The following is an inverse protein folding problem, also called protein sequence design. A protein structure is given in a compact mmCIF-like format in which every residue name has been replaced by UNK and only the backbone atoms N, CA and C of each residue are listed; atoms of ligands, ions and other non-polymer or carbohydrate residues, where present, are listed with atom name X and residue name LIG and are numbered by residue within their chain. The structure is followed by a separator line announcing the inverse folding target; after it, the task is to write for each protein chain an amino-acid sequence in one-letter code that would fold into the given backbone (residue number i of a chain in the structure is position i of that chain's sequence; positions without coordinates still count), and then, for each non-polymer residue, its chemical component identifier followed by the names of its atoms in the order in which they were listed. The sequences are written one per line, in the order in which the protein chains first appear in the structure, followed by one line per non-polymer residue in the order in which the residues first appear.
data_IF_332854348106
#
_entry.id   IF_332854348106
#
_cell.length_a   1.000
_cell.length_b   1.000
_cell.length_c   1.000
_cell.angle_alpha   90.00
_cell.angle_beta   90.00
_cell.angle_gamma   90.00
#
_symmetry.space_group_name_H-M   'P 1'
#
loop_
_entity.id
_entity.type
_entity.pdbx_description
1 polymer ?
#
# COMPACT_ATOMS: atom_id res chain seq x y z
N UNK A 1 7.95 9.93 -2.57
CA UNK A 1 6.28 10.45 -2.03
C UNK A 1 5.12 10.29 -2.65
N UNK A 2 4.74 10.13 -3.16
CA UNK A 2 3.54 10.26 -4.08
C UNK A 2 2.83 11.14 -3.68
N UNK A 3 2.54 12.29 -4.89
CA UNK A 3 1.81 13.23 -4.87
C UNK A 3 0.53 13.06 -4.97
N UNK A 4 0.01 11.89 -4.88
CA UNK A 4 -1.82 11.45 -5.50
C UNK A 4 -2.09 11.04 -4.30
N UNK A 5 -1.24 9.80 -3.97
CA UNK A 5 -1.88 9.10 -2.43
C UNK A 5 -0.18 8.81 -2.08
N UNK A 6 -0.08 9.07 -0.62
CA UNK A 6 0.83 9.27 0.27
C UNK A 6 1.60 8.10 0.41
N UNK A 7 0.90 6.99 0.47
CA UNK A 7 1.85 5.49 0.65
C UNK A 7 2.24 5.24 -1.05
N UNK A 8 1.60 5.87 -2.20
CA UNK A 8 2.33 5.00 -3.33
C UNK A 8 2.64 5.99 -4.36
N UNK A 9 3.93 5.93 -4.59
CA UNK A 9 4.78 6.88 -6.06
C UNK A 9 3.38 6.59 -7.04
N UNK A 10 3.34 8.10 -7.59
CA UNK A 10 2.84 8.23 -8.84
C UNK A 10 3.25 6.91 -10.16
N UNK A 11 4.59 6.93 -10.36
CA UNK A 11 4.83 6.41 -11.00
C UNK A 11 4.20 4.61 -11.31
N UNK A 12 4.08 4.16 -9.81
CA UNK A 12 3.95 3.08 -9.30
C UNK A 12 1.85 2.94 -9.22
N UNK A 13 1.47 3.61 -10.05
CA UNK A 13 -0.19 3.82 -9.85
C UNK A 13 -0.83 4.09 -11.00
N UNK A 14 -0.99 2.55 -11.56
CA UNK A 14 -1.50 1.92 -12.31
C UNK A 14 -3.30 2.52 -12.29
N UNK A 15 -3.63 3.26 -13.09
CA UNK A 15 -5.21 3.84 -13.21
C UNK A 15 -6.07 1.83 -13.42
N UNK A 16 -7.17 1.71 -12.46
CA UNK A 16 -7.42 0.61 -12.73
C UNK A 16 -8.45 0.59 -13.80
N UNK A 17 -8.90 1.52 -14.69
CA UNK A 17 -9.47 1.76 -15.77
C UNK A 17 -9.25 3.50 -16.56
N UNK A 18 -8.97 3.48 -17.55
CA UNK A 18 -8.55 4.73 -18.01
C UNK A 18 -10.10 4.77 -18.84
N UNK A 19 -10.19 6.70 -18.73
CA UNK A 19 -11.21 7.67 -19.28
C UNK A 19 -12.46 7.48 -20.18
N UNK A 20 -12.72 5.78 -20.28
CA UNK A 20 -13.98 5.29 -21.22
C UNK A 20 -15.16 4.93 -20.60
N UNK A 21 -15.56 5.24 -19.13
CA UNK A 21 -16.49 5.00 -18.40
C UNK A 21 -16.43 6.33 -17.38
N UNK A 22 -17.20 6.95 -17.00
CA UNK A 22 -17.36 7.84 -15.48
C UNK A 22 -16.91 7.37 -14.43
N UNK A 23 -16.85 8.36 -13.29
CA UNK A 23 -16.35 7.83 -12.20
C UNK A 23 -17.97 7.08 -11.35
N UNK A 24 -17.57 6.24 -10.72
CA UNK A 24 -19.54 5.16 -10.70
C UNK A 24 -20.05 6.28 -9.19
N UNK A 25 -19.18 7.12 -8.80
CA UNK A 25 -19.87 7.87 -7.51
C UNK A 25 -19.89 9.09 -7.93
N UNK A 26 -19.55 9.92 -9.10
CA UNK A 26 -19.83 11.85 -9.51
C UNK A 26 -19.89 11.77 -10.92
N UNK A 27 -19.47 10.43 -11.47
CA UNK A 27 -19.98 10.96 -12.79
C UNK A 27 -18.68 11.55 -13.45
N UNK A 28 -18.04 12.12 -12.71
CA UNK A 28 -16.50 12.37 -13.74
C UNK A 28 -15.94 11.10 -14.59
N UNK A 29 -15.41 12.29 -15.69
CA UNK A 29 -14.46 11.73 -16.62
C UNK A 29 -12.63 11.85 -16.07
N UNK A 30 -12.02 10.84 -16.31
CA UNK A 30 -10.25 10.76 -16.04
C UNK A 30 -10.47 9.44 -15.25
N UNK A 31 -9.04 9.14 -14.76
CA UNK A 31 -8.61 8.05 -14.22
C UNK A 31 -9.20 7.45 -12.76
N UNK A 32 -9.38 6.30 -12.94
CA UNK A 32 -10.06 5.93 -11.49
C UNK A 32 -9.50 4.63 -10.79
N UNK A 33 -9.36 4.65 -9.74
CA UNK A 33 -8.27 3.73 -9.12
C UNK A 33 -9.67 2.58 -8.57
N UNK A 34 -8.82 1.24 -8.24
CA UNK A 34 -9.34 0.39 -7.06
C UNK A 34 -9.35 0.42 -5.71
N UNK A 35 -11.10 0.39 -5.05
CA UNK A 35 -11.04 0.91 -3.82
C UNK A 35 -12.14 -0.32 -3.50
N UNK A 36 -12.30 -0.97 -2.55
CA UNK A 36 -13.21 -1.71 -1.40
C UNK A 36 -13.94 -0.50 -0.43
N UNK A 37 -15.22 -0.18 -0.60
CA UNK A 37 -15.96 0.45 0.07
C UNK A 37 -17.55 0.58 -0.40
N UNK A 38 -18.24 0.26 1.07
CA UNK A 38 -19.25 -0.02 0.95
C UNK A 38 -20.13 1.81 1.37
N UNK A 39 -20.93 2.04 -0.35
CA UNK A 39 -21.56 3.49 0.27
C UNK A 39 -23.15 3.20 1.09
N UNK A 40 -23.65 3.76 2.18
CA UNK A 40 -24.88 4.42 2.42
C UNK A 40 -25.80 5.35 1.27
N UNK A 41 -26.74 4.36 0.69
CA UNK A 41 -27.50 4.91 -0.28
C UNK A 41 -28.66 5.76 0.64
N UNK A 42 -29.56 6.49 0.12
CA UNK A 42 -30.36 7.66 0.47
C UNK A 42 -31.33 6.71 1.64
N UNK A 43 -32.28 5.61 0.90
CA UNK A 43 -32.56 4.48 1.53
C UNK A 43 -32.33 3.96 2.45
N UNK A 44 -30.67 4.04 3.28
CA UNK A 44 -30.64 3.45 4.04
C UNK A 44 -29.74 1.55 3.58
N UNK A 45 -29.58 1.35 2.66
CA UNK A 45 -29.45 0.06 1.74
C UNK A 45 -27.75 1.01 1.83
N UNK A 46 -26.69 -0.61 2.03
CA UNK A 46 -25.13 -0.54 1.52
C UNK A 46 -24.99 -0.93 -0.11
N UNK A 47 -24.35 -0.01 -0.64
CA UNK A 47 -23.80 -0.56 -2.66
C UNK A 47 -22.36 -1.00 -1.79
N UNK A 48 -22.29 -1.49 -2.52
CA UNK A 48 -20.35 -1.75 -2.59
C UNK A 48 -20.70 -1.38 -3.98
N UNK A 49 -18.50 -0.72 -3.63
CA UNK A 49 -18.09 -0.28 -4.83
C UNK A 49 -16.75 -0.56 -4.43
N UNK A 50 -16.47 -0.86 -6.04
CA UNK A 50 -14.93 -1.07 -6.54
C UNK A 50 -13.89 -0.38 -6.90
N UNK A 51 -14.57 0.88 -8.10
CA UNK A 51 -13.54 1.87 -8.41
C UNK A 51 -14.38 2.90 -8.03
N UNK A 52 -13.12 4.01 -8.05
CA UNK A 52 -13.70 5.59 -7.53
C UNK A 52 -12.25 6.31 -8.10
N UNK A 53 -12.73 7.94 -8.64
CA UNK A 53 -11.66 8.65 -8.89
C UNK A 53 -11.12 9.37 -7.63
N UNK A 54 -9.71 9.58 -8.12
CA UNK A 54 -8.98 10.39 -6.23
C UNK A 54 -10.06 11.39 -5.19
N UNK A 55 -10.69 12.06 -6.22
CA UNK A 55 -11.65 13.22 -5.50
C UNK A 55 -12.33 12.58 -4.62
N UNK A 56 -13.61 11.47 -5.18
CA UNK A 56 -13.90 10.42 -4.63
C UNK A 56 -13.59 9.46 -3.59
N UNK A 57 -12.03 8.63 -3.67
CA UNK A 57 -11.54 7.92 -3.17
C UNK A 57 -11.28 9.02 -1.71
N UNK A 58 -10.66 9.96 -1.80
CA UNK A 58 -10.41 10.97 -0.95
C UNK A 58 -11.28 11.61 0.14
N UNK A 59 -13.04 11.58 -0.45
CA UNK A 59 -14.22 11.92 0.15
C UNK A 59 -14.82 11.08 1.32
N UNK A 60 -14.61 9.86 0.92
CA UNK A 60 -14.94 8.70 1.99
C UNK A 60 -14.25 8.71 3.27
N UNK A 61 -15.73 8.33 4.03
CA UNK A 61 -15.60 8.20 5.14
C UNK A 61 -14.41 7.07 5.56
N UNK A 62 -13.34 7.03 6.51
CA UNK A 62 -12.77 5.85 6.37
C UNK A 62 -13.52 4.58 7.16
N UNK A 63 -14.90 4.81 7.55
CA UNK A 63 -15.31 3.92 7.78
C UNK A 63 -16.10 2.92 6.68
N UNK A 64 -16.22 3.83 5.78
CA UNK A 64 -16.80 3.45 4.69
C UNK A 64 -16.11 2.34 3.59
N UNK A 65 -14.72 2.40 4.01
CA UNK A 65 -13.71 1.95 3.49
C UNK A 65 -12.95 0.58 3.78
N UNK A 66 -12.95 -0.55 3.38
CA UNK A 66 -12.82 -1.98 3.88
C UNK A 66 -11.54 -1.87 4.44
N UNK A 67 -11.02 -2.48 5.42
CA UNK A 67 -10.04 -2.31 6.28
C UNK A 67 -8.63 -3.27 5.25
N UNK A 68 -7.39 -2.73 5.38
CA UNK A 68 -6.60 -3.37 4.87
C UNK A 68 -6.05 -4.05 6.21
N UNK A 69 -5.43 -5.68 5.77
CA UNK A 69 -5.00 -6.61 6.49
C UNK A 69 -3.58 -6.10 7.06
N UNK A 70 -2.90 -5.11 6.73
CA UNK A 70 -1.52 -4.66 7.12
C UNK A 70 -1.91 -3.96 8.40
N UNK A 71 -3.81 -3.30 8.77
CA UNK A 71 -3.89 -2.40 9.66
C UNK A 71 -3.63 -3.29 11.17
N UNK A 72 -3.74 -4.47 11.12
CA UNK A 72 -3.91 -5.64 12.14
C UNK A 72 -2.86 -5.76 12.98
N UNK A 73 -1.90 -5.35 12.34
CA UNK A 73 0.36 -5.06 12.81
C UNK A 73 0.72 -3.75 13.22
N UNK A 74 -0.24 -2.41 12.60
CA UNK A 74 0.30 -1.19 12.66
C UNK A 74 0.50 -1.33 14.63
N UNK A 75 -0.63 -1.71 15.47
CA UNK A 75 -0.55 -1.26 17.10
C UNK A 75 0.80 -1.36 17.74
N UNK A 76 0.80 -3.05 17.15
CA UNK A 76 1.76 -3.63 17.68
C UNK A 76 3.55 -2.96 17.27
N UNK A 77 3.59 -2.84 15.71
CA UNK A 77 4.38 -2.19 15.56
C UNK A 77 4.89 -0.49 15.91
N UNK A 78 3.52 0.28 16.58
CA UNK A 78 3.96 1.62 16.88
C UNK A 78 4.46 1.94 18.72
N UNK A 79 3.70 0.41 19.18
CA UNK A 79 4.21 -0.26 20.49
C UNK A 79 5.32 0.05 20.58
N UNK A 80 6.05 -1.31 19.60
CA UNK A 80 7.68 -1.33 20.35
C UNK A 80 8.28 -0.47 19.32
N UNK A 81 8.10 0.88 18.41
CA UNK A 81 8.77 1.74 18.25
C UNK A 81 9.35 2.77 19.47
N UNK A 82 10.84 2.58 19.47
CA UNK A 82 11.85 3.26 20.61
C UNK A 82 11.49 4.60 21.29
N UNK A 83 10.88 5.50 20.04
CA UNK A 83 10.64 6.77 20.64
C UNK A 83 9.15 7.46 20.72
N UNK A 84 8.31 6.13 20.65
CA UNK A 84 6.28 6.20 20.55
C UNK A 84 6.13 6.15 22.61
N UNK A 85 5.56 7.10 22.83
CA UNK A 85 4.76 7.21 24.18
C UNK A 85 2.89 6.72 23.55
N UNK A 86 2.19 6.40 24.54
CA UNK A 86 0.98 5.85 23.92
C UNK A 86 0.25 7.12 23.83
N UNK A 87 0.50 7.83 24.34
CA UNK A 87 -0.28 9.28 23.02
C UNK A 87 -0.05 9.49 21.63
N UNK A 88 1.33 9.77 21.33
CA UNK A 88 1.99 9.37 19.95
C UNK A 88 1.78 8.15 19.33
N UNK A 89 1.72 6.98 19.99
CA UNK A 89 1.11 5.41 19.29
C UNK A 89 -0.33 5.72 18.75
N UNK A 90 -1.04 6.23 19.70
CA UNK A 90 -2.79 6.92 19.21
C UNK A 90 -2.99 7.84 18.38
N UNK A 91 -2.18 8.65 18.39
CA UNK A 91 -2.35 10.08 17.39
C UNK A 91 -1.87 9.14 15.70
N UNK A 92 -0.42 8.68 15.53
CA UNK A 92 -0.06 7.83 14.88
C UNK A 92 -0.80 6.66 14.12
N UNK A 93 -1.45 5.83 14.79
CA UNK A 93 -2.45 4.66 14.37
C UNK A 93 -3.83 5.80 14.20
N UNK A 94 -4.34 6.71 13.84
CA UNK A 94 -5.29 6.89 13.60
C UNK A 94 -4.97 8.12 12.26
N UNK A 95 -3.60 8.69 11.88
CA UNK A 95 -3.45 9.54 10.78
C UNK A 95 -3.25 7.97 9.77
N UNK A 96 -2.19 7.42 9.79
CA UNK A 96 -1.83 5.93 9.27
C UNK A 96 -2.89 5.34 8.90
N UNK A 97 -4.10 5.15 9.89
CA UNK A 97 -5.00 4.47 9.36
C UNK A 97 -6.29 5.32 8.36
N UNK A 98 -6.25 6.35 8.91
CA UNK A 98 -6.96 7.30 8.03
C UNK A 98 -6.66 7.62 6.38
N UNK A 99 -5.02 7.73 6.44
CA UNK A 99 -4.36 7.78 5.03
C UNK A 99 -4.60 6.77 4.41
N UNK A 100 -4.52 5.42 4.58
CA UNK A 100 -4.12 4.17 4.24
C UNK A 100 -5.55 3.98 3.50
N UNK A 101 -6.79 3.77 4.43
CA UNK A 101 -8.06 4.27 4.23
C UNK A 101 -8.72 4.80 2.57
N UNK A 102 -7.67 5.62 2.48
CA UNK A 102 -7.60 6.27 1.39
C UNK A 102 -6.92 6.71 0.47
N UNK A 103 -6.13 5.40 0.28
CA UNK A 103 -4.94 4.89 -0.40
C UNK A 103 -6.07 3.89 -1.39
N UNK A 104 -5.92 3.91 -2.53
CA UNK A 104 -6.34 2.68 -3.48
C UNK A 104 -5.81 1.39 -3.36
N UNK A 105 -6.49 0.33 -3.97
CA UNK A 105 -6.15 -1.14 -3.48
C UNK A 105 -5.36 -1.12 -4.74
N UNK A 106 -3.82 -1.86 -4.22
CA UNK A 106 -2.75 -2.17 -5.22
C UNK A 106 -2.93 -3.72 -6.24
N UNK A 107 -3.30 -3.97 -7.08
CA UNK A 107 -3.28 -4.89 -8.21
C UNK A 107 -2.45 -6.13 -7.37
N UNK A 108 -1.51 -5.83 -7.36
CA UNK A 108 -0.23 -7.08 -6.72
C UNK A 108 -0.69 -7.97 -5.34
N UNK A 109 -1.52 -7.04 -4.70
CA UNK A 109 -2.01 -7.47 -3.16
C UNK A 109 -2.82 -8.51 -3.13
N UNK A 110 -2.70 -9.72 -3.63
CA UNK A 110 -3.46 -11.17 -3.68
C UNK A 110 -3.50 -11.82 -2.68
N UNK A 111 -2.37 -11.86 -1.94
CA UNK A 111 -2.13 -12.99 -0.46
C UNK A 111 -2.36 -12.08 0.43
N UNK A 112 -3.16 -11.51 0.88
CA UNK A 112 -3.02 -10.48 2.26
C UNK A 112 -1.75 -8.98 1.94
N UNK A 113 -2.69 -8.02 2.36
CA UNK A 113 -1.85 -6.67 2.24
C UNK A 113 -0.82 -6.61 2.47
N UNK A 114 0.43 -7.45 2.33
CA UNK A 114 1.84 -6.92 3.29
C UNK A 114 2.44 -5.76 2.88
N UNK A 115 2.62 -4.77 3.52
CA UNK A 115 3.08 -3.38 3.46
C UNK A 115 4.04 -3.10 4.81
N UNK A 116 5.37 -3.44 4.17
CA UNK A 116 6.61 -2.50 5.28
C UNK A 116 6.29 -1.54 6.06
N UNK A 117 6.47 -1.61 7.24
CA UNK A 117 6.85 -0.49 8.33
C UNK A 117 8.22 0.07 8.30
N UNK A 118 8.26 1.56 8.71
CA UNK A 118 9.93 2.09 8.96
C UNK A 118 9.55 3.14 9.39
N UNK A 119 10.49 3.90 10.48
CA UNK A 119 10.83 5.24 10.82
C UNK A 119 8.92 5.53 12.09
N UNK A 120 8.27 4.83 12.34
CA UNK A 120 6.65 4.97 12.97
C UNK A 120 5.80 5.07 11.88
N UNK A 121 6.19 4.46 10.80
CA UNK A 121 4.89 4.70 9.81
C UNK A 121 4.81 3.96 8.20
N UNK A 122 3.71 3.38 7.78
CA UNK A 122 4.35 2.78 6.20
C UNK A 122 5.31 3.51 5.01
N UNK A 123 5.64 2.39 4.61
CA UNK A 123 6.75 2.80 3.54
C UNK A 123 5.56 3.15 2.34
N UNK A 124 6.53 3.74 1.15
CA UNK A 124 5.81 4.16 0.19
C UNK A 124 5.81 2.96 -0.90
N UNK A 125 5.20 2.55 -1.68
CA UNK A 125 4.85 1.49 -2.67
C UNK A 125 5.85 2.55 -3.79
N UNK A 126 6.56 1.71 -4.57
CA UNK A 126 7.49 2.02 -5.55
C UNK A 126 6.94 1.47 -6.83
N UNK A 127 6.18 0.72 -7.24
CA UNK A 127 5.66 -0.60 -8.06
C UNK A 127 6.34 -1.66 -8.01
N UNK A 128 6.40 -3.29 -9.13
CA UNK A 128 7.18 -3.92 -9.20
C UNK A 128 8.53 -3.21 -9.90
N UNK A 129 9.74 -3.60 -9.17
CA UNK A 129 11.32 -3.27 -9.52
C UNK A 129 11.70 -3.92 -10.96
N UNK A 130 11.90 -2.69 -11.66
CA UNK A 130 12.67 -3.14 -13.19
C UNK A 130 13.74 -4.27 -12.72
N UNK A 131 14.85 -4.66 -12.99
CA UNK A 131 15.84 -5.31 -13.30
C UNK A 131 17.28 -5.19 -12.66
N UNK A 132 17.27 -4.15 -12.70
CA UNK A 132 18.31 -3.11 -11.91
C UNK A 132 17.78 -2.83 -10.69
N UNK A 133 16.59 -2.40 -10.58
CA UNK A 133 15.87 -1.79 -9.31
C UNK A 133 15.96 -3.57 -8.21
N UNK A 134 15.99 -4.48 -8.60
CA UNK A 134 15.64 -6.33 -8.22
C UNK A 134 17.05 -6.31 -7.65
N UNK A 135 18.12 -6.05 -8.14
CA UNK A 135 19.47 -6.49 -8.33
C UNK A 135 19.95 -5.18 -7.11
N UNK A 136 19.28 -4.51 -6.84
CA UNK A 136 19.74 -3.38 -5.42
C UNK A 136 19.26 -3.74 -4.57
N UNK A 137 17.69 -4.45 -4.45
CA UNK A 137 17.01 -4.75 -3.42
C UNK A 137 17.55 -6.04 -3.07
N UNK A 138 18.00 -6.64 -4.05
CA UNK A 138 18.73 -7.92 -3.42
C UNK A 138 20.00 -7.71 -2.37
N UNK A 139 20.82 -6.83 -2.89
CA UNK A 139 21.68 -6.29 -2.46
C UNK A 139 21.78 -5.45 -0.65
N UNK A 140 20.70 -4.56 -0.62
CA UNK A 140 20.70 -3.65 0.16
C UNK A 140 19.35 -3.06 0.84
N UNK A 141 18.13 -3.93 -0.22
CA UNK A 141 16.69 -3.63 0.46
C UNK A 141 16.34 -5.35 1.42
N UNK A 142 15.55 -4.66 1.90
CA UNK A 142 15.03 -5.68 3.69
C UNK A 142 13.63 -6.60 2.92
N UNK A 143 13.92 -7.79 3.15
CA UNK A 143 13.15 -8.28 3.27
C UNK A 143 11.66 -8.37 3.63
N UNK A 144 10.82 -8.37 3.76
CA UNK A 144 9.41 -8.43 4.83
C UNK A 144 8.73 -9.11 4.12
N UNK A 145 8.15 -10.39 5.45
CA UNK A 145 6.84 -11.22 5.43
C UNK A 145 6.33 -11.09 7.04
N UNK A 146 5.60 -10.55 6.37
CA UNK A 146 4.46 -10.32 7.55
C UNK A 146 5.16 -9.26 8.59
N UNK A 147 6.74 -9.09 8.83
CA UNK A 147 7.76 -8.59 9.87
C UNK A 147 8.70 -8.41 8.61
N UNK A 148 9.89 -7.69 9.02
CA UNK A 148 11.42 -8.09 9.31
C UNK A 148 11.91 -9.69 8.85
N UNK A 149 11.91 -9.88 8.00
CA UNK A 149 12.98 -11.30 7.79
C UNK A 149 14.24 -11.12 8.31
N UNK A 150 15.08 -12.14 8.70
CA UNK A 150 16.78 -12.03 8.90
C UNK A 150 17.01 -11.12 7.93
N UNK A 151 18.16 -10.38 8.10
CA UNK A 151 19.25 -9.76 7.46
C UNK A 151 20.11 -10.82 6.47
N UNK A 152 19.94 -12.03 6.75
CA UNK A 152 20.69 -12.85 5.63
C UNK A 152 20.05 -13.89 4.85
N UNK A 153 18.71 -13.79 4.54
CA UNK A 153 18.02 -14.07 3.39
C UNK A 153 18.21 -13.11 1.99
N UNK A 154 18.82 -13.32 1.20
CA UNK A 154 19.27 -12.48 0.38
C UNK A 154 17.94 -12.67 -0.60
N UNK A 155 17.61 -11.40 -1.20
CA UNK A 155 15.99 -12.03 -2.38
C UNK A 155 16.53 -12.98 -3.59
N UNK A 156 17.80 -13.17 -3.88
CA UNK A 156 18.65 -13.95 -4.51
C UNK A 156 18.34 -15.87 -4.24
N UNK A 157 18.36 -15.69 -2.64
CA UNK A 157 18.29 -17.21 -1.82
C UNK A 157 17.03 -17.59 -1.70
N UNK A 158 15.89 -16.32 -2.05
CA UNK A 158 14.37 -16.61 -1.95
C UNK A 158 13.94 -17.18 -3.25
N UNK A 159 14.19 -16.03 -3.90
CA UNK A 159 13.79 -16.38 -5.98
C UNK A 159 14.90 -15.82 -6.49
N UNK A 160 15.11 -16.56 -7.53
CA UNK A 160 16.54 -16.22 -8.27
C UNK A 160 16.33 -14.92 -8.91
N UNK A 161 17.38 -13.87 -8.81
CA UNK A 161 17.42 -12.93 -9.43
C UNK A 161 16.81 -12.17 -10.59
N UNK A 162 16.97 -13.21 -11.56
CA UNK A 162 16.24 -13.32 -12.98
C UNK A 162 14.64 -13.96 -13.35
N UNK A 163 14.52 -14.13 -11.85
CA UNK A 163 12.95 -14.47 -11.71
C UNK A 163 11.83 -13.20 -11.23
N UNK A 164 13.08 -12.67 -10.29
CA UNK A 164 12.43 -11.30 -9.14
C UNK A 164 11.81 -10.52 -9.78
N UNK A 165 12.24 -9.89 -11.07
CA UNK A 165 11.85 -8.91 -12.19
C UNK A 165 10.99 -9.93 -13.29
N UNK A 166 10.95 -11.22 -13.10
CA UNK A 166 10.45 -11.52 -14.76
C UNK A 166 8.59 -12.08 -13.88
N UNK A 167 8.84 -12.74 -12.82
CA UNK A 167 7.56 -13.17 -12.00
C UNK A 167 6.34 -12.86 -11.45
N UNK A 168 6.32 -11.10 -11.70
CA UNK A 168 5.24 -10.18 -12.05
C UNK A 168 4.62 -10.09 -9.97
N UNK A 169 5.72 -10.44 -9.18
CA UNK A 169 5.22 -10.66 -7.59
C UNK A 169 6.11 -10.37 -6.72
N UNK A 170 7.27 -9.34 -6.84
CA UNK A 170 8.07 -8.37 -6.63
C UNK A 170 7.18 -6.84 -5.81
N UNK A 171 6.77 -6.81 -4.75
CA UNK A 171 6.73 -5.49 -4.61
C UNK A 171 7.86 -4.60 -3.85
N UNK A 172 7.80 -3.60 -4.04
CA UNK A 172 9.23 -2.62 -4.12
C UNK A 172 8.72 -1.42 -3.17
N UNK A 173 9.37 -1.16 -1.87
CA UNK A 173 8.61 -0.16 -1.19
C UNK A 173 10.02 0.89 -1.00
N UNK A 174 10.04 1.82 -0.28
CA UNK A 174 10.82 3.34 0.12
C UNK A 174 9.95 3.39 1.22
N UNK A 175 11.02 3.37 2.72
CA UNK A 175 10.58 4.38 3.72
C UNK A 175 10.72 6.09 3.27
N UNK A 176 9.23 6.80 3.61
CA UNK A 176 9.21 7.98 3.61
C UNK A 176 10.49 8.77 3.88
N UNK A 177 10.62 8.16 5.54
CA UNK A 177 11.39 9.18 6.50
C UNK A 177 12.88 8.87 6.52
N UNK A 178 13.66 7.88 6.11
CA UNK A 178 14.87 7.37 5.99
C UNK A 178 14.97 7.47 4.64
N UNK A 179 14.27 6.83 4.04
CA UNK A 179 15.02 6.07 2.04
C UNK A 179 15.52 4.47 2.14
N UNK A 180 15.60 3.95 3.20
CA UNK A 180 15.75 2.60 3.49
C UNK A 180 14.87 1.85 2.51
N UNK A 181 15.08 0.84 2.17
CA UNK A 181 14.67 -0.21 1.00
C UNK A 181 13.81 -1.18 1.27
N UNK A 182 12.86 -1.82 1.13
CA UNK A 182 11.81 -2.73 1.22
C UNK A 182 11.42 -3.48 0.18
N UNK A 183 11.19 -5.22 0.30
CA UNK A 183 10.33 -5.60 -0.67
C UNK A 183 9.60 -6.79 -0.09
N UNK A 184 8.56 -7.32 -0.65
CA UNK A 184 7.33 -7.93 -0.50
C UNK A 184 7.48 -8.96 -1.47
N UNK A 185 6.97 -10.68 -1.02
CA UNK A 185 7.07 -11.43 -2.33
C UNK A 185 5.07 -11.53 -1.85
N UNK A 186 4.35 -11.35 -3.09
CA UNK A 186 3.38 -11.23 -3.48
C UNK A 186 3.07 -11.88 -4.88
N UNK A 187 2.91 -13.55 -4.34
CA UNK A 187 2.53 -14.57 -5.25
C UNK A 187 0.80 -13.80 -6.07
N UNK A 188 0.99 -13.50 -7.31
CA UNK A 188 -0.21 -13.36 -7.85
C UNK A 188 -1.10 -14.55 -8.35
#
# INVERSE_FOLDING_TARGET
MGEVFRYVADSALPAHRHSDLPCSICGAFGDVYYVCADIEEPDGSESPISEACVACIRRLAPEQVSRWATEKRLPAYLKTTPEFDEPTVRERLVAITQELRRTPRLPHFVQGDDWPFCCGDLTEYTGEPSRAEAELLDREGQYWDHKPASFHDRAVTLVPSNDLAVLGGVSAFRCIGCGKRYWTFQCT
#
